data_IF_109369493301
#
_entry.id   IF_109369493301
#
_cell.length_a   1.000
_cell.length_b   1.000
_cell.length_c   1.000
_cell.angle_alpha   90.00
_cell.angle_beta   90.00
_cell.angle_gamma   90.00
#
_symmetry.space_group_name_H-M   'P 1'
#
loop_
_entity.id
_entity.type
_entity.pdbx_description
1 polymer ?
#
# COMPACT_ATOMS: atom_id res chain seq x y z
N UNK A 1 4.60 18.88 -25.95
CA UNK A 1 3.39 17.97 -26.30
C UNK A 1 3.56 16.27 -25.32
N UNK A 2 4.68 16.27 -25.29
CA UNK A 2 5.34 14.56 -24.67
C UNK A 2 5.76 14.43 -22.86
N UNK A 3 6.00 16.03 -21.89
CA UNK A 3 6.26 16.70 -21.27
C UNK A 3 5.15 16.84 -20.68
N UNK A 4 3.85 17.06 -20.66
CA UNK A 4 3.03 17.46 -20.15
C UNK A 4 2.12 15.83 -19.43
N UNK A 5 2.13 15.01 -20.63
CA UNK A 5 1.46 13.80 -20.69
C UNK A 5 2.37 12.78 -19.88
N UNK A 6 3.40 13.29 -19.79
CA UNK A 6 4.23 12.67 -18.82
C UNK A 6 3.90 13.00 -17.17
N UNK A 7 4.38 14.28 -16.98
CA UNK A 7 3.33 14.53 -15.42
C UNK A 7 2.05 14.48 -15.29
N UNK A 8 0.98 14.05 -16.26
CA UNK A 8 0.39 14.15 -16.06
C UNK A 8 -0.18 12.19 -15.85
N UNK A 9 0.57 12.03 -15.97
CA UNK A 9 0.92 10.07 -15.33
C UNK A 9 1.07 9.98 -14.06
N UNK A 10 2.52 10.63 -14.07
CA UNK A 10 2.73 10.64 -12.98
C UNK A 10 2.01 11.23 -11.43
N UNK A 11 1.23 12.33 -11.77
CA UNK A 11 0.48 12.79 -11.15
C UNK A 11 -1.10 11.90 -10.55
N UNK A 12 -1.31 11.36 -11.84
CA UNK A 12 -2.58 9.99 -11.29
C UNK A 12 -1.88 8.95 -10.81
N UNK A 13 -0.69 7.85 -10.93
CA UNK A 13 -0.30 7.57 -10.04
C UNK A 13 0.01 7.45 -8.76
N UNK A 14 0.60 9.00 -8.16
CA UNK A 14 0.60 9.59 -7.46
C UNK A 14 -0.67 9.37 -6.58
N UNK A 15 -1.72 9.97 -6.86
CA UNK A 15 -3.24 9.98 -6.69
C UNK A 15 -3.57 8.62 -6.41
N UNK A 16 -3.13 7.68 -7.23
CA UNK A 16 -3.71 6.26 -7.22
C UNK A 16 -3.01 5.66 -5.85
N UNK A 17 -2.06 6.00 -5.64
CA UNK A 17 -1.40 5.52 -4.35
C UNK A 17 -1.98 6.37 -3.26
N UNK A 18 -2.45 7.13 -3.28
CA UNK A 18 -3.02 8.57 -2.06
C UNK A 18 -3.92 8.07 -1.53
N UNK A 19 -4.51 7.54 -2.83
CA UNK A 19 -6.30 6.68 -2.23
C UNK A 19 -6.31 5.50 -1.75
N UNK A 20 -5.56 4.45 -2.49
CA UNK A 20 -5.09 3.24 -1.95
C UNK A 20 -4.97 3.64 -0.08
N UNK A 21 -3.78 4.56 -0.17
CA UNK A 21 -3.27 4.68 1.27
C UNK A 21 -4.50 5.23 2.32
N UNK A 22 -5.12 6.05 1.56
CA UNK A 22 -6.51 6.55 2.74
C UNK A 22 -7.25 5.97 2.99
N UNK A 23 -8.09 4.51 2.18
CA UNK A 23 -8.78 3.54 2.49
C UNK A 23 -8.02 2.76 3.74
N UNK A 24 -6.67 2.24 3.78
CA UNK A 24 -6.26 1.83 4.86
C UNK A 24 -6.21 2.34 6.07
N UNK A 25 -5.90 3.58 6.44
CA UNK A 25 -5.98 4.39 7.53
C UNK A 25 -7.03 4.48 8.37
N UNK A 26 -6.79 4.09 9.62
CA UNK A 26 -7.67 4.36 11.18
C UNK A 26 -8.22 5.51 10.86
N UNK A 27 -9.40 4.84 11.29
CA UNK A 27 -10.55 6.37 11.14
C UNK A 27 -11.36 5.82 9.46
N UNK A 28 -11.58 5.50 9.07
CA UNK A 28 -12.33 4.89 7.82
C UNK A 28 -13.63 3.99 8.30
N UNK A 29 -14.00 4.24 9.31
CA UNK A 29 -15.04 3.55 10.23
C UNK A 29 -16.40 3.16 9.17
N UNK A 30 -16.55 3.72 8.21
CA UNK A 30 -17.69 3.67 6.97
C UNK A 30 -17.54 2.19 6.82
N UNK A 31 -16.73 1.53 6.42
CA UNK A 31 -16.65 0.39 5.96
C UNK A 31 -16.41 -1.32 6.72
N UNK A 32 -16.99 -2.27 6.64
CA UNK A 32 -16.74 -3.50 7.39
C UNK A 32 -15.68 -4.08 6.77
N UNK A 33 -15.04 -5.19 7.43
CA UNK A 33 -13.60 -5.66 7.25
C UNK A 33 -14.28 -6.33 5.70
N UNK A 34 -15.49 -6.89 5.21
CA UNK A 34 -15.81 -7.08 3.97
C UNK A 34 -16.09 -6.85 2.93
N UNK A 35 -16.58 -5.05 3.75
CA UNK A 35 -16.58 -4.29 2.12
C UNK A 35 -15.61 -3.78 1.83
N UNK A 36 -13.88 -3.52 3.06
CA UNK A 36 -12.87 -2.83 2.86
C UNK A 36 -12.28 -3.76 1.45
N UNK A 37 -12.06 -5.42 1.97
CA UNK A 37 -12.22 -6.48 1.31
C UNK A 37 -12.63 -5.94 -0.87
N UNK A 38 -13.52 -6.03 -0.77
CA UNK A 38 -13.91 -5.50 -2.24
C UNK A 38 -13.58 -4.49 -2.32
N UNK A 39 -13.59 -3.58 -1.80
CA UNK A 39 -12.74 -2.36 -1.90
C UNK A 39 -11.38 -2.11 -2.18
N UNK A 40 -10.70 -2.94 -1.72
CA UNK A 40 -9.14 -3.32 -2.07
C UNK A 40 -9.24 -4.17 -3.66
N UNK A 41 -10.23 -5.35 -4.01
CA UNK A 41 -10.61 -5.76 -5.09
C UNK A 41 -10.69 -4.45 -6.07
N UNK A 42 -11.76 -3.51 -6.17
CA UNK A 42 -11.55 -2.79 -7.22
C UNK A 42 -10.78 -2.01 -7.58
N UNK A 43 -10.01 -1.37 -6.27
CA UNK A 43 -9.05 -0.69 -6.61
C UNK A 43 -7.83 -1.55 -7.03
N UNK A 44 -7.34 -3.37 -7.02
CA UNK A 44 -6.21 -3.45 -7.76
C UNK A 44 -6.96 -3.94 -9.18
N UNK A 45 -8.23 -3.94 -9.56
CA UNK A 45 -8.78 -3.93 -10.65
C UNK A 45 -8.27 -2.65 -11.78
N UNK A 46 -8.36 -1.65 -10.90
CA UNK A 46 -8.03 -0.10 -11.62
C UNK A 46 -6.82 -0.18 -11.47
N UNK A 47 -5.94 -0.61 -10.68
CA UNK A 47 -4.49 -0.33 -10.85
C UNK A 47 -3.49 -1.14 -12.17
N UNK A 48 -4.37 -2.32 -12.52
CA UNK A 48 -3.77 -3.00 -13.74
C UNK A 48 -3.70 -2.45 -15.20
N UNK A 49 -4.46 -1.03 -15.29
CA UNK A 49 -4.72 -0.08 -16.51
C UNK A 49 -3.30 0.86 -15.87
N UNK A 50 -2.66 1.19 -15.00
CA UNK A 50 -1.62 1.52 -14.77
C UNK A 50 -0.25 1.18 -15.74
N UNK A 51 -0.01 1.74 -16.37
CA UNK A 51 1.76 1.55 -17.34
C UNK A 51 2.59 2.04 -16.00
N UNK A 52 4.04 1.29 -15.90
CA UNK A 52 5.05 2.00 -15.26
C UNK A 52 4.60 2.07 -14.05
N UNK A 53 4.49 1.08 -13.01
CA UNK A 53 3.95 1.87 -11.87
C UNK A 53 5.15 1.89 -10.72
N UNK A 54 6.27 2.87 -11.05
CA UNK A 54 7.41 3.16 -10.47
C UNK A 54 7.11 3.97 -9.49
N UNK A 55 5.93 4.97 -9.96
CA UNK A 55 5.65 6.11 -9.22
C UNK A 55 4.87 5.81 -8.05
N UNK A 56 3.78 5.08 -8.33
CA UNK A 56 2.65 4.46 -7.48
C UNK A 56 3.65 3.62 -6.28
N UNK A 57 4.44 2.54 -6.76
CA UNK A 57 5.50 2.18 -5.44
C UNK A 57 5.87 3.08 -4.78
N UNK A 58 7.04 4.07 -5.26
CA UNK A 58 7.42 4.85 -4.42
C UNK A 58 6.82 5.71 -3.31
N UNK A 59 5.52 6.27 -4.25
CA UNK A 59 4.30 6.50 -2.81
C UNK A 59 4.02 5.91 -2.07
N UNK A 60 3.45 4.44 -2.41
CA UNK A 60 3.10 3.56 -1.52
C UNK A 60 3.47 2.85 -0.88
N UNK A 61 5.34 2.86 -0.99
CA UNK A 61 6.25 2.22 -0.21
C UNK A 61 6.27 3.35 1.57
N UNK A 62 6.42 4.46 0.59
CA UNK A 62 6.10 5.78 1.95
C UNK A 62 5.32 5.84 2.80
N UNK A 63 4.32 5.53 2.08
CA UNK A 63 2.83 5.91 2.88
C UNK A 63 2.50 4.87 3.83
N UNK A 64 2.86 3.59 3.23
CA UNK A 64 2.70 2.43 4.38
C UNK A 64 3.79 2.41 5.26
N UNK A 65 5.34 2.54 5.26
CA UNK A 65 6.36 2.98 6.47
C UNK A 65 5.90 3.88 7.46
N UNK A 66 5.45 4.81 7.28
CA UNK A 66 4.32 5.65 7.66
C UNK A 66 3.73 5.32 8.54
N UNK A 67 2.45 4.76 8.31
CA UNK A 67 1.26 3.96 8.77
C UNK A 67 1.97 3.02 10.16
N UNK A 68 2.45 2.22 9.10
CA UNK A 68 3.28 0.74 10.01
C UNK A 68 3.65 1.94 11.55
N UNK A 69 4.77 2.87 11.07
CA UNK A 69 5.35 3.55 12.69
C UNK A 69 4.44 4.54 13.18
N UNK A 70 2.83 4.90 12.74
CA UNK A 70 2.58 5.64 13.56
C UNK A 70 1.13 5.03 13.96
N UNK A 71 0.87 3.74 14.15
CA UNK A 71 0.34 2.83 14.62
C UNK A 71 -1.07 3.51 13.80
N UNK A 72 -1.17 4.02 12.76
CA UNK A 72 -2.31 4.50 12.29
C UNK A 72 -2.96 3.61 11.17
N UNK A 73 -2.94 2.33 11.19
CA UNK A 73 -3.15 1.37 9.94
C UNK A 73 -4.85 0.94 10.29
N UNK A 74 -5.84 0.84 9.46
CA UNK A 74 -7.40 0.20 9.91
C UNK A 74 -6.84 -1.41 10.13
N UNK A 75 -5.73 -2.08 9.78
CA UNK A 75 -5.96 -3.20 10.25
C UNK A 75 -4.59 -4.01 9.67
N UNK A 76 -3.86 -4.84 10.94
CA UNK A 76 -2.54 -5.83 10.66
C UNK A 76 -3.11 -6.19 8.97
N UNK A 77 -3.78 -7.29 8.97
CA UNK A 77 -5.11 -7.72 8.10
C UNK A 77 -5.06 -7.29 6.78
N UNK A 78 -5.74 -6.44 6.98
CA UNK A 78 -6.13 -5.65 5.69
C UNK A 78 -4.68 -4.85 5.00
N UNK A 79 -4.05 -4.10 5.74
CA UNK A 79 -2.52 -4.39 5.25
C UNK A 79 -2.05 -5.54 4.76
N UNK A 80 -1.75 -6.59 5.13
CA UNK A 80 -1.58 -7.81 4.60
C UNK A 80 -1.98 -8.05 3.50
N UNK A 81 -3.30 -8.41 3.19
CA UNK A 81 -4.23 -8.45 2.26
C UNK A 81 -3.89 -7.62 1.03
N UNK A 82 -3.65 -6.48 1.41
CA UNK A 82 -3.07 -5.60 0.38
C UNK A 82 -2.03 -6.03 -0.35
N UNK A 83 -0.71 -5.98 0.33
CA UNK A 83 0.34 -6.44 0.25
C UNK A 83 0.18 -7.87 -0.87
N UNK A 84 -0.54 -8.52 -0.59
CA UNK A 84 -0.72 -9.72 -1.06
C UNK A 84 -1.53 -9.69 -2.17
N UNK A 85 -2.23 -9.18 -2.58
CA UNK A 85 -2.74 -8.66 -4.38
C UNK A 85 -1.91 -7.40 -4.82
N UNK A 86 -1.51 -6.92 -4.25
CA UNK A 86 -0.09 -6.57 -4.70
C UNK A 86 1.01 -7.28 -5.67
N UNK A 87 1.29 -8.18 -5.21
CA UNK A 87 2.36 -9.28 -4.79
C UNK A 87 2.03 -9.97 -6.13
N UNK A 88 0.53 -10.62 -6.16
CA UNK A 88 -0.42 -10.95 -7.42
C UNK A 88 -0.04 -10.48 -8.54
N UNK A 89 -0.64 -9.28 -8.62
CA UNK A 89 -0.63 -8.54 -9.94
C UNK A 89 0.66 -7.67 -10.64
N UNK A 90 1.88 -7.94 -9.78
CA UNK A 90 3.00 -7.51 -9.97
C UNK A 90 3.81 -8.43 -10.42
N UNK A 91 4.68 -8.87 -11.21
CA UNK A 91 5.85 -9.72 -11.24
C UNK A 91 7.35 -9.13 -10.63
N UNK A 92 8.33 -9.57 -10.46
CA UNK A 92 9.35 -9.82 -10.07
C UNK A 92 9.17 -8.86 -8.69
N UNK A 93 10.36 -8.19 -8.27
CA UNK A 93 10.71 -7.76 -7.09
C UNK A 93 9.90 -5.90 -6.42
N UNK A 94 8.81 -5.89 -7.28
CA UNK A 94 7.69 -5.18 -7.05
C UNK A 94 6.94 -4.88 -5.68
N UNK A 95 7.08 -5.76 -5.19
CA UNK A 95 7.13 -5.75 -3.67
C UNK A 95 7.89 -5.80 -2.61
N UNK A 96 9.33 -6.53 -3.10
CA UNK A 96 10.33 -6.53 -2.08
C UNK A 96 10.43 -5.70 -0.65
N UNK A 97 10.28 -4.57 -1.21
CA UNK A 97 10.75 -3.28 0.36
C UNK A 97 9.62 -3.56 1.02
N UNK A 98 8.62 -3.55 0.11
CA UNK A 98 7.14 -3.33 0.98
C UNK A 98 6.68 -4.94 2.06
N UNK A 99 7.25 -6.27 1.71
CA UNK A 99 7.78 -7.09 2.20
C UNK A 99 8.52 -6.78 3.39
N UNK A 100 9.71 -6.46 3.29
CA UNK A 100 10.68 -5.95 3.99
C UNK A 100 10.01 -5.02 5.64
N UNK A 101 9.01 -4.36 4.99
CA UNK A 101 8.90 -3.59 5.80
C UNK A 101 7.84 -4.61 6.75
N UNK A 102 7.02 -5.32 6.55
CA UNK A 102 6.46 -6.09 7.65
C UNK A 102 7.57 -6.96 8.60
N UNK A 103 8.60 -7.25 7.87
CA UNK A 103 9.34 -8.23 8.87
C UNK A 103 10.23 -7.30 9.43
N UNK A 104 10.51 -6.03 9.47
CA UNK A 104 10.98 -5.16 10.35
C UNK A 104 10.16 -4.87 11.46
N UNK A 105 9.00 -4.68 10.70
CA UNK A 105 8.05 -4.55 12.26
C UNK A 105 7.89 -5.89 13.06
N UNK A 106 7.76 -7.22 12.99
CA UNK A 106 7.53 -8.40 13.04
C UNK A 106 9.00 -8.36 14.43
N UNK A 107 9.94 -8.05 13.29
CA UNK A 107 11.51 -8.06 14.05
C UNK A 107 11.46 -7.28 15.52
N UNK A 108 11.13 -5.76 15.09
CA UNK A 108 11.07 -5.00 15.89
C UNK A 108 10.19 -4.99 17.09
N UNK A 109 8.98 -6.18 17.00
CA UNK A 109 7.84 -6.57 18.34
C UNK A 109 9.18 -7.49 18.86
N UNK A 110 9.17 -8.73 18.43
CA UNK A 110 10.17 -9.49 18.69
C UNK A 110 11.12 -9.35 20.12
N UNK A 111 12.09 -8.27 19.32
CA UNK A 111 13.12 -7.85 20.17
C UNK A 111 12.50 -6.73 21.43
N UNK A 112 11.31 -5.73 21.09
CA UNK A 112 10.85 -5.51 22.39
C UNK A 112 10.55 -6.10 22.99
N UNK A 113 9.99 -7.40 23.08
CA UNK A 113 9.47 -8.63 24.18
C UNK A 113 10.59 -9.09 24.54
N UNK A 114 12.03 -9.31 24.59
CA UNK A 114 12.86 -9.94 25.04
C UNK A 114 13.95 -8.87 25.69
N UNK A 115 13.53 -7.54 25.11
CA UNK A 115 14.45 -6.61 25.86
C UNK A 115 13.31 -6.38 27.26
N UNK A 116 12.41 -6.64 27.44
CA UNK A 116 10.98 -6.45 28.58
C UNK A 116 11.29 -7.66 30.10
#
# INVERSE_FOLDING_TARGET
MTHDRFYGLKALQEAWAKFADSKLRAGNKEATEEELERLLDKIMLLFRFIHGKDVFEAFYEKDLAKRLLVGKSAGVDADKSMLSKLKQECRGGFTSKLEGLFDDMELSKDINVAFK
#
